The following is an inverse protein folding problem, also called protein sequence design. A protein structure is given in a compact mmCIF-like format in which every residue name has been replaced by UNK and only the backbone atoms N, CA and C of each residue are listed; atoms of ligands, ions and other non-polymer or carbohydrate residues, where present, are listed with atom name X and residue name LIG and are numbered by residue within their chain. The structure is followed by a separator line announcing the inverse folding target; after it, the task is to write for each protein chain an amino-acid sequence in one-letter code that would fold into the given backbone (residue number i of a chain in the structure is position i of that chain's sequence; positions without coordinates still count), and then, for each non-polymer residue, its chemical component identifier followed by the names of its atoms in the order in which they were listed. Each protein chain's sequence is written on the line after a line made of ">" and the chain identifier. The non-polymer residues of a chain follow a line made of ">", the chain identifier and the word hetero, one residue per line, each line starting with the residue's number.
data_IF_393676495898
#
_entry.id   IF_393676495898
#
_cell.length_a   1.000
_cell.length_b   1.000
_cell.length_c   1.000
_cell.angle_alpha   90.00
_cell.angle_beta   90.00
_cell.angle_gamma   90.00
#
_symmetry.space_group_name_H-M   'P 1'
#
loop_
_entity.id
_entity.type
_entity.pdbx_description
1 polymer ?
#
# COMPACT_ATOMS: atom_id res chain seq x y z
N UNK A 1 -6.39 22.22 19.50
CA UNK A 1 -7.71 21.65 20.13
C UNK A 1 -7.38 20.39 20.20
N UNK A 2 -7.41 19.13 20.57
CA UNK A 2 -6.89 17.79 19.98
C UNK A 2 -8.75 17.21 20.25
N UNK A 3 -8.98 16.56 18.92
CA UNK A 3 -9.95 16.23 18.37
C UNK A 3 -10.16 14.67 18.84
N UNK A 4 -9.86 14.42 20.11
CA UNK A 4 -10.00 12.94 20.74
C UNK A 4 -11.64 12.16 20.83
N UNK A 5 -12.30 11.52 20.11
CA UNK A 5 -13.37 11.50 20.07
C UNK A 5 -13.44 9.82 20.74
N UNK A 6 -14.81 10.43 21.78
CA UNK A 6 -14.98 9.08 22.73
C UNK A 6 -16.48 8.26 21.86
N UNK A 7 -15.84 7.20 22.07
CA UNK A 7 -16.91 5.96 21.54
C UNK A 7 -17.19 4.56 22.24
N UNK A 8 -18.11 4.12 22.20
CA UNK A 8 -18.58 2.73 23.26
C UNK A 8 -17.67 1.84 21.91
N UNK A 9 -16.79 0.60 22.88
CA UNK A 9 -16.20 -0.25 22.64
C UNK A 9 -16.65 -0.94 21.64
N UNK A 10 -17.97 -1.17 21.87
CA UNK A 10 -19.16 -2.19 20.74
C UNK A 10 -19.30 -1.83 19.51
N UNK A 11 -18.81 -0.01 19.60
CA UNK A 11 -18.48 0.14 17.86
C UNK A 11 -17.36 -0.09 17.19
N UNK A 12 -16.60 -0.45 17.94
CA UNK A 12 -14.96 -0.44 17.38
C UNK A 12 -15.11 -2.28 16.38
N UNK A 13 -14.59 -1.56 15.33
CA UNK A 13 -14.49 -2.42 13.80
C UNK A 13 -15.73 -2.41 12.89
N UNK A 14 -16.71 -1.49 13.64
CA UNK A 14 -18.10 -1.46 12.62
C UNK A 14 -18.39 0.24 11.98
N UNK A 15 -19.48 0.47 11.61
CA UNK A 15 -19.26 2.03 10.82
C UNK A 15 -18.22 2.19 9.73
N UNK A 16 -17.46 1.25 9.05
CA UNK A 16 -16.10 1.88 8.84
C UNK A 16 -16.47 3.01 7.60
N UNK A 17 -17.70 2.68 6.97
CA UNK A 17 -17.92 3.31 6.30
C UNK A 17 -19.40 4.10 6.30
N UNK A 18 -19.21 5.21 6.56
CA UNK A 18 -20.90 6.47 7.05
C UNK A 18 -21.66 6.04 6.49
N UNK A 19 -23.16 5.62 6.90
CA UNK A 19 -23.83 5.66 6.37
C UNK A 19 -24.63 6.28 5.22
N UNK A 20 -24.45 7.31 5.00
CA UNK A 20 -24.53 8.53 3.83
C UNK A 20 -23.66 7.88 2.30
N UNK A 21 -22.81 7.39 2.59
CA UNK A 21 -22.01 6.79 1.58
C UNK A 21 -22.10 4.93 1.34
N UNK A 22 -23.14 4.50 1.85
CA UNK A 22 -23.56 3.53 1.65
C UNK A 22 -24.37 3.61 0.56
N UNK A 23 -24.85 2.88 -0.29
CA UNK A 23 -25.80 2.27 -1.16
C UNK A 23 -26.58 2.06 -0.70
N UNK A 24 -28.04 2.71 -1.55
CA UNK A 24 -29.37 1.54 -0.88
C UNK A 24 -29.44 0.11 -1.18
N UNK A 25 -29.66 -1.05 -0.25
CA UNK A 25 -29.79 -2.43 -0.40
C UNK A 25 -28.81 -2.55 0.07
N UNK A 26 -27.67 -2.08 0.40
CA UNK A 26 -26.26 -2.47 0.64
C UNK A 26 -25.73 -2.17 2.32
N UNK A 27 -24.88 -3.22 2.93
CA UNK A 27 -24.42 -2.71 4.42
C UNK A 27 -23.29 -2.23 4.01
N UNK A 28 -22.53 -2.07 4.81
CA UNK A 28 -20.55 -1.73 5.25
C UNK A 28 -19.83 -2.71 4.97
N UNK A 29 -20.40 -3.59 4.15
CA UNK A 29 -19.69 -5.51 3.93
C UNK A 29 -19.43 -5.29 2.38
N UNK A 30 -20.31 -4.39 1.60
CA UNK A 30 -20.56 -4.50 0.17
C UNK A 30 -19.44 -4.76 -0.21
N UNK A 31 -18.40 -3.72 -0.19
CA UNK A 31 -17.10 -3.51 -1.21
C UNK A 31 -15.86 -4.72 -0.53
N UNK A 32 -15.82 -4.86 0.77
CA UNK A 32 -14.96 -5.85 1.08
C UNK A 32 -15.40 -7.75 0.83
N UNK A 33 -16.62 -7.41 0.54
CA UNK A 33 -17.58 -8.73 -0.52
C UNK A 33 -17.13 -9.20 -2.00
N UNK A 34 -17.23 -7.82 -2.07
CA UNK A 34 -16.33 -7.61 -3.60
C UNK A 34 -14.71 -7.98 -4.11
N UNK A 35 -14.07 -7.43 -2.81
CA UNK A 35 -12.85 -7.78 -2.99
C UNK A 35 -12.43 -9.18 -2.49
N UNK A 36 -13.18 -9.70 -1.42
CA UNK A 36 -13.02 -11.10 -0.93
C UNK A 36 -13.41 -12.12 -1.73
N UNK A 37 -12.07 -12.80 -2.71
CA UNK A 37 -12.43 -13.49 -3.87
C UNK A 37 -12.10 -14.90 -3.72
N UNK A 38 -11.52 -15.33 -2.36
CA UNK A 38 -10.75 -16.57 -1.95
C UNK A 38 -11.89 -17.83 -2.11
N UNK A 39 -13.13 -17.61 -2.24
CA UNK A 39 -13.88 -18.69 -2.51
C UNK A 39 -13.88 -19.39 -1.17
N UNK A 40 -13.65 -19.14 -0.16
CA UNK A 40 -13.99 -19.90 0.97
C UNK A 40 -15.51 -19.54 1.68
N UNK A 41 -16.02 -20.63 2.07
CA UNK A 41 -17.18 -20.67 2.48
C UNK A 41 -16.97 -20.77 4.09
N UNK A 42 -18.23 -19.46 4.58
CA UNK A 42 -17.46 -19.48 6.27
C UNK A 42 -19.12 -19.84 6.96
N UNK A 43 -18.31 -20.07 7.63
CA UNK A 43 -19.94 -20.95 9.02
C UNK A 43 -19.42 -20.25 10.30
N UNK A 44 -20.47 -19.90 11.43
CA UNK A 44 -20.44 -19.65 12.48
C UNK A 44 -19.07 -20.43 13.53
N UNK A 45 -18.35 -20.26 14.15
CA UNK A 45 -18.08 -21.28 15.54
C UNK A 45 -18.42 -21.93 16.33
N UNK A 46 -18.79 -23.18 16.53
CA UNK A 46 -19.56 -24.49 17.34
C UNK A 46 -19.00 -23.51 18.70
N UNK A 47 -19.97 -24.28 19.73
CA UNK A 47 -19.76 -23.75 21.21
C UNK A 47 -18.37 -24.59 21.66
N UNK A 48 -17.82 -26.15 21.08
CA UNK A 48 -16.04 -26.00 21.34
C UNK A 48 -15.16 -25.34 20.44
N UNK A 49 -15.92 -25.27 19.67
CA UNK A 49 -14.03 -23.79 18.85
C UNK A 49 -13.98 -22.65 19.92
N UNK A 50 -15.82 -22.12 20.49
CA UNK A 50 -15.06 -20.85 21.31
C UNK A 50 -14.63 -21.61 22.83
N UNK A 51 -15.06 -22.33 22.94
CA UNK A 51 -14.53 -22.72 24.36
C UNK A 51 -13.01 -23.00 24.45
N UNK A 52 -12.07 -23.38 23.19
CA UNK A 52 -10.72 -23.48 22.83
C UNK A 52 -10.52 -22.41 22.67
N UNK A 53 -11.13 -21.17 21.79
CA UNK A 53 -10.68 -19.97 21.88
C UNK A 53 -10.86 -18.97 22.82
N UNK A 54 -11.36 -19.13 24.06
CA UNK A 54 -11.54 -18.60 25.22
C UNK A 54 -10.02 -19.14 26.30
N UNK A 55 -10.05 -19.84 26.02
CA UNK A 55 -8.70 -21.05 26.81
C UNK A 55 -7.72 -20.58 26.19
N UNK A 56 -7.71 -20.19 25.30
CA UNK A 56 -6.58 -19.66 24.67
C UNK A 56 -6.05 -18.25 24.75
N UNK A 57 -7.11 -17.90 26.13
CA UNK A 57 -6.74 -16.38 25.66
C UNK A 57 -7.34 -15.19 24.93
N UNK A 58 -8.09 -16.21 23.75
CA UNK A 58 -8.55 -15.08 22.95
C UNK A 58 -9.87 -14.20 23.36
N UNK A 59 -10.10 -12.84 22.84
CA UNK A 59 -11.32 -12.50 23.56
C UNK A 59 -11.73 -12.19 21.94
N UNK A 60 -13.09 -11.66 22.05
CA UNK A 60 -14.09 -10.82 21.40
C UNK A 60 -14.81 -10.16 21.81
N UNK A 61 -15.84 -9.25 20.98
CA UNK A 61 -16.85 -8.71 21.28
C UNK A 61 -18.24 -9.59 21.14
N UNK A 62 -17.97 -9.26 19.89
CA UNK A 62 -19.36 -10.70 19.44
C UNK A 62 -18.54 -12.12 18.56
N UNK A 63 -18.15 -13.49 19.22
CA UNK A 63 -18.35 -14.42 18.43
C UNK A 63 -18.76 -14.96 17.52
N UNK A 64 -20.36 -14.12 17.37
CA UNK A 64 -21.09 -14.46 16.16
C UNK A 64 -20.73 -13.87 14.49
N UNK A 65 -19.55 -12.99 14.96
CA UNK A 65 -19.04 -12.31 13.60
C UNK A 65 -17.22 -12.46 13.54
N UNK A 66 -17.18 -13.82 14.54
CA UNK A 66 -16.14 -14.33 14.31
C UNK A 66 -16.44 -15.65 13.22
N UNK A 67 -16.34 -15.72 12.07
CA UNK A 67 -16.54 -16.72 10.90
C UNK A 67 -15.00 -17.35 10.36
N UNK A 68 -15.72 -18.67 10.30
CA UNK A 68 -14.37 -19.97 10.21
C UNK A 68 -15.08 -20.61 8.47
N UNK A 69 -13.70 -21.16 8.21
CA UNK A 69 -13.75 -22.13 7.19
C UNK A 69 -14.17 -23.61 7.68
N UNK A 70 -14.16 -24.60 7.15
CA UNK A 70 -15.05 -26.03 7.86
C UNK A 70 -13.73 -26.51 8.36
N UNK A 71 -12.47 -26.41 7.52
CA UNK A 71 -11.20 -27.02 8.36
C UNK A 71 -10.29 -26.31 8.90
N UNK A 72 -10.58 -25.04 10.03
CA UNK A 72 -10.22 -24.46 10.56
C UNK A 72 -10.29 -25.18 12.15
N UNK A 73 -8.91 -24.28 12.61
CA UNK A 73 -8.46 -25.18 13.80
C UNK A 73 -8.31 -24.01 15.09
N UNK A 74 -9.11 -24.40 16.31
CA UNK A 74 -8.86 -23.23 17.56
C UNK A 74 -7.77 -23.09 17.73
N UNK A 75 -7.00 -24.83 18.14
CA UNK A 75 -5.48 -24.44 18.18
C UNK A 75 -4.65 -23.64 18.13
N UNK A 76 -4.45 -23.12 16.63
CA UNK A 76 -3.78 -22.45 16.15
C UNK A 76 -3.88 -20.92 16.30
N UNK A 77 -4.82 -20.72 17.67
CA UNK A 77 -5.36 -19.18 17.27
C UNK A 77 -5.31 -18.77 18.87
N UNK A 78 -4.16 -17.97 19.55
CA UNK A 78 -3.97 -17.33 21.13
C UNK A 78 -3.54 -15.94 21.33
N UNK A 79 -3.95 -15.72 22.59
CA UNK A 79 -3.83 -14.46 22.74
C UNK A 79 -3.94 -13.03 21.57
N UNK A 80 -5.19 -13.61 21.07
CA UNK A 80 -5.67 -12.42 20.19
C UNK A 80 -7.46 -11.73 20.67
N UNK A 81 -7.44 -10.72 20.12
CA UNK A 81 -8.43 -9.32 20.47
C UNK A 81 -9.41 -9.89 19.05
N UNK A 82 -10.46 -10.08 18.87
CA UNK A 82 -11.14 -9.86 17.53
C UNK A 82 -12.21 -8.75 17.95
N UNK A 83 -12.66 -7.60 16.86
CA UNK A 83 -13.40 -6.87 16.60
C UNK A 83 -13.98 -6.67 15.24
N UNK A 84 -15.58 -6.72 15.31
CA UNK A 84 -16.16 -6.44 13.87
C UNK A 84 -16.36 -7.84 13.67
N UNK A 85 -16.31 -7.75 12.35
CA UNK A 85 -16.93 -8.96 11.10
C UNK A 85 -15.11 -9.45 10.50
N UNK A 86 -14.66 -10.33 11.81
CA UNK A 86 -13.51 -11.86 11.49
C UNK A 86 -13.58 -12.69 10.64
N UNK A 87 -13.06 -12.79 9.46
CA UNK A 87 -13.44 -14.05 9.01
C UNK A 87 -12.32 -14.93 8.67
N UNK A 88 -11.77 -16.12 9.02
CA UNK A 88 -10.50 -16.70 9.18
C UNK A 88 -10.51 -18.28 8.10
N UNK A 89 -9.85 -18.33 7.20
CA UNK A 89 -9.56 -19.69 6.04
C UNK A 89 -9.21 -21.19 7.45
N UNK A 90 -8.50 -21.99 6.62
CA UNK A 90 -8.57 -23.20 7.24
C UNK A 90 -7.18 -22.99 7.90
N UNK A 91 -6.33 -23.20 9.34
CA UNK A 91 -5.46 -23.35 9.74
C UNK A 91 -5.11 -24.65 10.11
N UNK A 92 -4.09 -24.82 9.30
CA UNK A 92 -3.63 -26.68 9.36
C UNK A 92 -2.24 -26.55 10.25
N UNK A 93 -1.76 -27.39 11.47
CA UNK A 93 -0.28 -28.09 12.30
C UNK A 93 0.54 -27.59 11.67
N UNK A 94 0.96 -27.02 10.50
CA UNK A 94 1.94 -26.94 9.16
C UNK A 94 2.87 -25.59 10.04
N UNK A 95 3.62 -25.48 9.65
CA UNK A 95 4.93 -24.14 9.75
C UNK A 95 5.42 -23.70 8.73
N UNK A 96 4.98 -22.23 8.09
CA UNK A 96 5.49 -21.55 7.11
C UNK A 96 7.17 -21.63 7.28
N UNK A 97 8.07 -21.64 5.82
CA UNK A 97 9.40 -21.02 5.85
C UNK A 97 9.41 -20.02 4.82
N UNK A 98 10.28 -19.21 5.04
CA UNK A 98 10.69 -18.49 4.34
C UNK A 98 12.52 -17.93 4.74
N UNK A 99 13.39 -18.19 3.83
CA UNK A 99 14.60 -17.93 3.97
C UNK A 99 14.75 -18.29 5.33
N UNK A 100 15.65 -18.32 6.55
CA UNK A 100 15.98 -19.05 7.40
C UNK A 100 15.06 -19.33 9.28
N UNK A 101 13.66 -18.65 8.51
CA UNK A 101 12.44 -18.14 9.79
C UNK A 101 12.12 -19.66 9.36
N UNK A 102 11.46 -20.10 10.49
CA UNK A 102 10.39 -21.14 10.79
C UNK A 102 8.98 -20.63 11.56
N UNK A 103 7.79 -20.64 10.99
CA UNK A 103 6.99 -19.56 11.87
C UNK A 103 6.03 -20.84 11.37
N UNK A 104 4.61 -21.28 12.48
CA UNK A 104 3.70 -22.22 12.65
C UNK A 104 2.71 -21.37 12.32
N UNK A 105 2.06 -21.90 11.60
CA UNK A 105 0.62 -21.08 11.01
C UNK A 105 -0.56 -21.46 12.02
N UNK A 106 -1.06 -20.05 11.90
CA UNK A 106 -1.82 -19.51 12.53
C UNK A 106 -1.66 -17.68 13.55
N UNK A 107 -2.49 -17.81 14.28
CA UNK A 107 -2.80 -15.91 14.76
C UNK A 107 -2.63 -16.21 16.19
N UNK A 108 -1.42 -15.11 16.62
CA UNK A 108 -0.88 -15.10 17.54
C UNK A 108 -0.87 -13.62 18.25
N UNK A 109 -1.10 -13.15 19.53
CA UNK A 109 -0.52 -11.92 20.08
C UNK A 109 -0.98 -10.81 19.36
N UNK A 110 -2.30 -10.73 19.03
CA UNK A 110 -2.42 -9.68 17.71
C UNK A 110 -3.90 -9.09 18.08
N UNK A 111 -4.18 -7.59 18.13
CA UNK A 111 -5.59 -7.00 18.06
C UNK A 111 -5.96 -7.02 16.18
N UNK A 112 -6.80 -7.88 16.22
CA UNK A 112 -7.84 -7.95 14.98
C UNK A 112 -9.13 -6.87 14.60
N UNK A 113 -9.52 -6.35 13.83
CA UNK A 113 -10.42 -5.55 13.72
C UNK A 113 -10.63 -5.94 12.01
N UNK A 114 -12.03 -6.47 12.09
CA UNK A 114 -12.48 -6.19 10.61
C UNK A 114 -11.71 -7.07 9.36
N UNK A 115 -10.70 -7.83 9.71
CA UNK A 115 -10.31 -8.60 8.91
C UNK A 115 -10.81 -9.79 8.00
N UNK A 116 -9.81 -10.00 6.39
CA UNK A 116 -10.05 -11.26 6.54
C UNK A 116 -8.64 -12.22 6.45
N UNK A 117 -9.02 -13.35 6.75
CA UNK A 117 -7.56 -14.32 6.33
C UNK A 117 -7.65 -15.13 5.62
N UNK A 118 -6.95 -16.05 4.63
CA UNK A 118 -7.14 -16.91 3.86
C UNK A 118 -6.54 -18.04 4.93
N UNK A 119 -6.16 -19.18 3.82
CA UNK A 119 -5.65 -20.07 4.57
C UNK A 119 -3.99 -20.39 5.00
N UNK A 120 -3.84 -21.38 6.09
CA UNK A 120 -2.56 -21.24 6.50
C UNK A 120 -1.42 -19.89 6.69
N UNK A 121 -2.32 -18.98 7.25
CA UNK A 121 -1.53 -17.68 7.31
C UNK A 121 -0.78 -17.89 8.81
N UNK A 122 -0.01 -16.86 8.84
CA UNK A 122 1.16 -16.95 9.68
C UNK A 122 0.97 -15.52 10.40
N UNK A 123 0.17 -14.98 11.60
CA UNK A 123 -0.29 -13.69 12.09
C UNK A 123 0.76 -13.79 13.38
N UNK A 124 1.77 -13.36 13.58
CA UNK A 124 2.33 -13.44 15.47
C UNK A 124 2.93 -11.89 15.37
N UNK A 125 2.23 -11.54 16.65
CA UNK A 125 2.83 -9.92 16.88
C UNK A 125 2.64 -8.72 16.23
N UNK A 126 1.51 -8.83 15.58
CA UNK A 126 1.53 -7.74 14.42
C UNK A 126 0.53 -6.32 15.15
N UNK A 127 1.03 -6.55 16.21
CA UNK A 127 0.12 -5.66 17.77
C UNK A 127 -1.13 -5.03 16.97
N UNK A 128 -1.29 -4.32 15.82
CA UNK A 128 -2.94 -3.55 15.76
C UNK A 128 -3.38 -4.10 13.95
N UNK A 129 -3.95 -4.80 13.38
CA UNK A 129 -4.24 -4.82 12.26
C UNK A 129 -6.20 -4.96 11.81
N UNK A 130 -6.35 -3.87 10.95
CA UNK A 130 -7.36 -3.15 11.01
C UNK A 130 -7.99 -3.21 9.27
N UNK A 131 -8.79 -3.54 8.85
CA UNK A 131 -9.76 -3.49 7.86
C UNK A 131 -8.94 -3.98 6.24
N UNK A 132 -8.18 -5.17 6.75
CA UNK A 132 -7.03 -6.02 5.82
C UNK A 132 -7.80 -7.36 5.19
N UNK A 133 -7.24 -7.34 3.77
CA UNK A 133 -7.87 -8.66 3.34
C UNK A 133 -6.42 -9.64 3.10
N UNK A 134 -5.98 -10.38 4.32
CA UNK A 134 -5.08 -11.46 3.57
C UNK A 134 -4.98 -12.32 2.74
N UNK A 135 -4.17 -12.96 1.54
CA UNK A 135 -4.57 -14.11 1.43
C UNK A 135 -3.52 -15.11 1.55
N UNK A 136 -3.92 -16.46 0.72
CA UNK A 136 -3.43 -17.60 1.76
C UNK A 136 -1.83 -17.23 1.85
N UNK A 137 -1.20 -18.32 3.30
CA UNK A 137 0.12 -18.44 3.15
C UNK A 137 0.99 -17.06 3.67
N UNK A 138 0.35 -16.64 3.87
CA UNK A 138 0.60 -14.89 4.42
C UNK A 138 1.62 -14.68 5.48
N UNK A 139 2.88 -14.07 5.77
CA UNK A 139 3.45 -14.12 6.62
C UNK A 139 3.24 -13.01 7.11
N UNK A 140 2.65 -12.13 8.31
CA UNK A 140 2.93 -10.93 8.97
C UNK A 140 3.42 -11.74 10.34
N UNK A 141 4.77 -10.65 10.59
CA UNK A 141 5.21 -10.84 11.87
C UNK A 141 5.95 -9.75 12.26
N UNK A 142 5.89 -9.65 13.98
CA UNK A 142 6.24 -8.29 14.24
C UNK A 142 6.24 -7.02 13.45
N UNK A 143 4.77 -6.89 13.42
CA UNK A 143 4.26 -5.49 12.71
C UNK A 143 4.23 -4.48 13.61
N UNK A 144 4.09 -3.41 13.58
CA UNK A 144 3.10 -2.29 14.60
C UNK A 144 2.26 -1.12 13.98
N UNK A 145 2.18 -1.44 13.19
CA UNK A 145 0.40 -1.13 12.19
C UNK A 145 -0.01 -1.33 11.24
N UNK A 146 -0.83 -2.33 10.97
CA UNK A 146 -1.69 -2.74 9.68
C UNK A 146 -2.73 -1.59 10.00
N UNK A 147 -3.50 -0.58 8.89
CA UNK A 147 -4.63 -0.23 9.27
C UNK A 147 -4.80 0.69 7.87
N UNK A 148 -6.31 0.29 7.44
CA UNK A 148 -6.97 1.04 6.17
C UNK A 148 -8.11 2.05 6.15
N UNK A 149 -8.32 3.08 6.19
CA UNK A 149 -9.28 4.18 6.09
C UNK A 149 -9.92 3.79 4.74
N UNK A 150 -11.23 4.24 5.22
CA UNK A 150 -12.73 4.20 4.19
C UNK A 150 -12.25 4.98 2.89
N UNK A 151 -11.07 5.42 2.94
CA UNK A 151 -11.45 6.91 2.07
C UNK A 151 -9.41 6.59 1.39
N UNK A 152 -9.25 4.89 1.37
CA UNK A 152 -8.07 4.95 0.84
C UNK A 152 -8.04 4.78 -0.19
N UNK A 153 -6.55 5.35 -1.14
CA UNK A 153 -6.16 5.53 -2.83
C UNK A 153 -5.19 4.64 -3.17
N UNK A 154 -4.62 3.73 -1.78
CA UNK A 154 -3.45 3.23 -2.11
C UNK A 154 -2.21 3.58 -3.65
N UNK A 155 -2.20 4.97 -3.30
CA UNK A 155 -1.49 5.77 -4.26
C UNK A 155 -1.79 6.27 -5.19
N UNK A 156 -3.02 6.29 -6.08
CA UNK A 156 -3.83 6.76 -6.50
C UNK A 156 -4.29 7.91 -6.45
N UNK A 157 -3.79 8.99 -7.79
CA UNK A 157 -4.51 10.29 -7.29
C UNK A 157 -5.53 10.98 -7.94
N UNK A 158 -6.52 9.75 -7.22
CA UNK A 158 -8.06 10.00 -7.88
C UNK A 158 -9.07 10.38 -6.64
N UNK A 159 -9.92 10.98 -6.57
CA UNK A 159 -10.83 11.43 -5.43
C UNK A 159 -12.25 10.39 -4.74
N UNK A 160 -12.29 10.29 -3.88
CA UNK A 160 -13.35 9.28 -3.17
C UNK A 160 -14.79 10.07 -2.91
N UNK A 161 -15.44 9.38 -3.03
CA UNK A 161 -17.00 10.36 -3.09
C UNK A 161 -16.82 11.26 -1.63
N UNK A 162 -17.62 12.37 -1.74
CA UNK A 162 -17.31 13.55 -0.83
C UNK A 162 -16.35 14.33 -0.30
N UNK A 163 -15.05 13.88 -1.11
CA UNK A 163 -13.61 14.20 -0.64
C UNK A 163 -13.84 15.77 -1.87
N UNK A 164 -12.73 17.04 -1.13
CA UNK A 164 -12.77 17.41 -1.96
C UNK A 164 -11.42 17.84 -2.75
N UNK A 165 -11.62 18.56 -3.79
CA UNK A 165 -10.02 18.18 -4.71
C UNK A 165 -9.10 19.14 -3.73
N UNK A 166 -8.82 19.21 -3.09
CA UNK A 166 -7.42 19.98 -2.37
C UNK A 166 -7.09 18.93 -1.73
N UNK A 167 -7.55 17.87 -1.27
CA UNK A 167 -6.99 16.24 -0.90
C UNK A 167 -6.49 15.59 -2.21
N UNK A 168 -6.55 16.01 -3.19
CA UNK A 168 -6.20 14.94 -4.42
C UNK A 168 -4.14 15.37 -4.69
N UNK A 169 -3.75 14.31 -4.74
CA UNK A 169 -2.54 13.88 -4.71
C UNK A 169 -2.30 14.04 -6.02
N UNK A 170 -1.52 15.09 -6.54
CA UNK A 170 -0.48 15.10 -7.73
C UNK A 170 1.13 15.05 -7.81
N UNK A 171 1.32 14.11 -8.85
CA UNK A 171 2.57 14.03 -8.90
C UNK A 171 3.26 15.89 -10.11
N UNK A 172 4.09 16.52 -9.25
CA UNK A 172 4.89 17.15 -9.48
C UNK A 172 5.80 17.31 -10.47
N UNK A 173 5.88 16.55 -11.23
CA UNK A 173 6.60 16.56 -12.35
C UNK A 173 7.59 17.48 -13.42
N UNK A 174 8.75 17.37 -13.20
CA UNK A 174 9.49 18.47 -14.77
C UNK A 174 9.17 20.24 -14.17
N UNK A 175 8.61 20.31 -12.82
CA UNK A 175 8.44 21.75 -12.55
C UNK A 175 8.04 21.74 -10.81
N UNK A 176 8.54 22.74 -10.29
CA UNK A 176 8.72 22.33 -8.81
C UNK A 176 7.62 23.29 -7.85
N UNK A 177 7.05 24.15 -8.83
CA UNK A 177 5.96 24.94 -8.58
C UNK A 177 4.81 24.10 -8.92
N UNK A 178 4.31 22.94 -9.68
CA UNK A 178 3.59 21.86 -10.20
C UNK A 178 2.61 22.62 -11.47
N UNK A 179 3.25 23.29 -12.03
CA UNK A 179 2.34 23.62 -13.21
C UNK A 179 2.23 22.48 -14.51
N UNK A 180 2.99 21.66 -14.31
CA UNK A 180 3.58 20.54 -15.09
C UNK A 180 2.83 18.94 -14.39
N UNK A 181 2.37 19.21 -13.21
CA UNK A 181 1.44 17.89 -12.58
C UNK A 181 0.38 17.34 -13.43
N UNK A 182 0.47 15.99 -13.04
CA UNK A 182 -0.27 15.14 -13.05
C UNK A 182 -0.36 14.31 -12.53
N UNK A 183 -2.01 13.31 -12.33
CA UNK A 183 -2.30 12.74 -11.67
C UNK A 183 -1.73 10.81 -11.65
N UNK A 184 -1.26 10.35 -10.40
CA UNK A 184 -0.49 9.79 -10.57
C UNK A 184 -1.62 8.44 -10.29
N UNK A 185 -1.32 7.28 -11.31
CA UNK A 185 -2.57 6.25 -11.11
C UNK A 185 -1.85 4.48 -11.58
N UNK A 186 -2.04 3.75 -10.55
CA UNK A 186 -1.61 2.11 -10.99
C UNK A 186 -1.76 1.83 -12.62
N UNK A 187 -0.16 2.18 -13.03
CA UNK A 187 0.07 1.32 -15.08
C UNK A 187 0.15 2.42 -15.28
N UNK A 188 0.08 3.87 -14.59
CA UNK A 188 0.42 5.14 -15.70
C UNK A 188 2.29 4.33 -16.48
N UNK A 189 2.86 4.99 -17.30
CA UNK A 189 3.34 4.51 -18.37
C UNK A 189 4.43 6.22 -18.12
N UNK A 190 5.73 6.00 -18.47
CA UNK A 190 6.09 7.28 -18.57
C UNK A 190 5.81 8.04 -19.70
N UNK A 191 5.55 7.89 -21.01
CA UNK A 191 4.97 8.84 -21.86
C UNK A 191 3.46 9.27 -21.54
N UNK A 192 2.73 8.81 -20.74
CA UNK A 192 1.09 8.88 -19.91
C UNK A 192 1.57 10.52 -19.22
N UNK A 193 2.65 10.25 -18.44
CA UNK A 193 2.89 11.24 -17.86
C UNK A 193 4.03 12.55 -18.46
N UNK A 194 4.70 12.09 -20.02
CA UNK A 194 5.08 13.01 -20.61
C UNK A 194 3.87 13.71 -21.27
N UNK A 195 2.96 13.07 -22.02
CA UNK A 195 2.19 13.43 -22.39
C UNK A 195 1.59 14.64 -21.97
N UNK A 196 0.90 14.17 -20.60
CA UNK A 196 0.51 15.08 -19.32
C UNK A 196 1.30 16.47 -18.59
N UNK A 197 2.69 16.70 -18.87
CA UNK A 197 3.22 17.48 -18.07
C UNK A 197 4.03 18.47 -19.26
N UNK A 198 3.47 17.96 -20.92
CA UNK A 198 3.81 18.90 -21.47
C UNK A 198 2.94 19.26 -22.67
N UNK A 199 1.81 19.01 -22.70
CA UNK A 199 1.08 19.55 -23.67
C UNK A 199 -0.31 20.36 -23.10
N UNK A 200 0.49 21.52 -21.90
CA UNK A 200 -0.51 22.00 -20.94
C UNK A 200 -1.37 23.29 -21.38
N UNK A 201 -1.14 23.56 -23.04
CA UNK A 201 -2.09 24.96 -23.44
C UNK A 201 -3.09 23.75 -23.72
N UNK A 202 -3.17 22.43 -24.09
CA UNK A 202 -4.53 21.68 -24.64
C UNK A 202 -5.31 21.69 -23.19
N UNK A 203 -5.82 22.17 -23.11
CA UNK A 203 -7.16 22.47 -21.77
C UNK A 203 -7.90 21.13 -22.38
N UNK A 204 -8.67 20.70 -23.23
CA UNK A 204 -9.66 19.90 -23.74
C UNK A 204 -8.84 18.54 -23.51
N UNK A 205 -7.40 18.52 -23.61
CA UNK A 205 -6.21 17.25 -23.15
C UNK A 205 -6.09 16.59 -21.93
N UNK A 206 -6.20 18.27 -21.27
CA UNK A 206 -5.61 18.39 -19.87
C UNK A 206 -7.21 17.75 -19.14
N UNK A 207 -8.12 18.46 -19.31
CA UNK A 207 -9.55 18.04 -18.81
C UNK A 207 -9.97 16.14 -18.86
N UNK A 208 -9.57 15.79 -20.43
CA UNK A 208 -9.99 14.45 -20.44
C UNK A 208 -8.87 13.22 -19.51
N UNK A 209 -7.66 13.63 -19.73
CA UNK A 209 -6.51 13.11 -19.15
C UNK A 209 -7.37 12.68 -17.44
N UNK A 210 -7.88 13.88 -16.68
CA UNK A 210 -8.34 13.65 -15.28
C UNK A 210 -9.47 12.61 -15.54
N UNK A 211 -10.31 13.10 -16.26
CA UNK A 211 -11.73 12.43 -16.61
C UNK A 211 -11.56 10.72 -16.66
N UNK A 212 -10.40 10.60 -17.28
CA UNK A 212 -10.11 9.35 -17.44
C UNK A 212 -9.55 8.79 -16.85
N UNK A 213 -8.63 8.91 -15.93
CA UNK A 213 -8.06 9.06 -14.51
C UNK A 213 -8.82 8.94 -13.54
N UNK A 214 -9.68 9.76 -13.14
CA UNK A 214 -10.91 9.35 -12.19
C UNK A 214 -11.56 8.34 -12.44
N UNK A 215 -12.10 8.26 -13.89
CA UNK A 215 -12.97 6.48 -14.27
C UNK A 215 -12.20 5.79 -14.45
N UNK A 216 -11.23 5.59 -14.31
CA UNK A 216 -10.33 4.36 -14.20
C UNK A 216 -10.64 3.58 -12.88
N UNK A 217 -10.59 4.19 -11.71
CA UNK A 217 -10.88 3.62 -10.28
C UNK A 217 -12.22 4.02 -10.16
N UNK A 218 -12.55 3.49 -8.80
CA UNK A 218 -14.03 3.26 -8.14
C UNK A 218 -13.69 4.70 -6.75
N UNK A 219 -14.71 5.32 -6.79
CA UNK A 219 -14.74 6.88 -6.12
C UNK A 219 -15.54 6.66 -4.64
N UNK A 220 -16.35 4.95 -4.56
CA UNK A 220 -16.43 4.77 -3.43
C UNK A 220 -15.41 4.44 -2.49
N UNK A 221 -16.38 5.01 -0.79
CA UNK A 221 -15.37 4.26 0.16
C UNK A 221 -15.56 3.27 1.06
N UNK A 222 -14.62 2.76 1.64
CA UNK A 222 -14.90 1.55 2.07
C UNK A 222 -14.49 0.21 1.51
N UNK A 223 -12.84 0.60 0.69
CA UNK A 223 -12.01 -0.69 0.33
C UNK A 223 -11.43 -1.00 1.43
N UNK A 224 -10.81 -1.87 1.55
CA UNK A 224 -9.76 -2.83 2.28
C UNK A 224 -8.46 -2.81 1.86
N UNK A 225 -7.72 -2.49 2.21
CA UNK A 225 -6.40 -3.17 2.52
C UNK A 225 -6.06 -4.68 1.53
N UNK A 226 -5.12 -4.98 1.10
CA UNK A 226 -4.98 -6.00 0.80
C UNK A 226 -3.64 -6.56 0.06
N UNK A 227 -3.32 -8.26 1.10
CA UNK A 227 -2.26 -8.34 1.03
C UNK A 227 -2.19 -9.83 -0.01
N UNK A 228 -1.44 -10.36 -1.28
CA UNK A 228 -1.68 -11.01 -2.07
C UNK A 228 -0.79 -12.59 -1.47
N UNK A 229 -1.48 -13.58 -1.64
CA UNK A 229 -0.94 -15.01 -1.21
C UNK A 229 0.41 -14.64 -0.88
N UNK A 230 0.89 -15.54 -0.08
CA UNK A 230 2.67 -15.79 -0.03
C UNK A 230 3.29 -14.76 0.15
N UNK A 231 2.75 -13.44 0.45
CA UNK A 231 3.38 -12.60 1.35
C UNK A 231 4.08 -12.50 2.09
N UNK A 232 5.11 -12.33 2.34
CA UNK A 232 5.97 -12.02 3.54
C UNK A 232 6.29 -10.12 4.20
N UNK A 233 5.95 -10.30 5.20
CA UNK A 233 5.76 -8.82 5.75
C UNK A 233 6.36 -9.18 7.25
N UNK A 234 7.96 -8.43 7.66
CA UNK A 234 8.25 -8.79 8.70
C UNK A 234 9.11 -8.05 9.72
N UNK A 235 8.88 -7.60 10.75
CA UNK A 235 9.56 -6.64 11.67
C UNK A 235 9.93 -5.06 10.65
N UNK A 236 8.11 -4.95 10.85
CA UNK A 236 7.76 -3.32 9.92
C UNK A 236 7.23 -2.84 11.01
N UNK A 237 6.57 -1.58 10.94
CA UNK A 237 6.57 -0.50 11.40
C UNK A 237 5.19 -0.31 10.84
N UNK A 238 4.81 0.97 10.55
CA UNK A 238 3.24 1.73 9.71
C UNK A 238 3.50 1.07 8.60
N UNK A 239 2.39 0.56 8.23
CA UNK A 239 1.34 0.06 7.09
C UNK A 239 -0.05 0.50 6.74
N UNK A 240 0.30 1.71 6.46
CA UNK A 240 -1.44 2.40 6.42
C UNK A 240 -1.77 2.58 5.43
N UNK A 241 -3.26 2.55 4.68
CA UNK A 241 -3.86 2.39 3.41
C UNK A 241 -3.06 2.33 2.01
N UNK A 242 -2.20 0.64 2.46
CA UNK A 242 -1.50 -0.35 1.85
C UNK A 242 -2.39 -1.27 1.02
N UNK A 243 -2.16 -1.55 -0.50
CA UNK A 243 -2.49 -2.79 -1.35
C UNK A 243 -0.81 -2.97 -1.71
N UNK A 244 -0.30 -4.79 -1.49
CA UNK A 244 0.10 -5.29 -1.62
C UNK A 244 0.01 -6.79 -2.64
N UNK A 245 0.70 -6.51 -3.50
CA UNK A 245 0.79 -7.50 -4.75
C UNK A 245 0.96 -9.11 -3.57
N UNK A 246 1.01 -10.82 -4.97
CA UNK A 246 1.85 -11.69 -4.05
C UNK A 246 2.94 -11.87 -3.89
N UNK A 247 3.50 -13.06 -3.19
CA UNK A 247 4.84 -12.99 -2.91
C UNK A 247 5.66 -11.62 -2.67
N UNK A 248 5.31 -10.12 -2.47
CA UNK A 248 6.00 -9.46 -2.15
C UNK A 248 7.26 -9.92 -1.27
N UNK A 249 7.89 -9.27 -0.40
CA UNK A 249 8.65 -9.42 0.70
C UNK A 249 9.16 -7.59 1.37
N UNK A 250 8.64 -7.76 2.31
CA UNK A 250 8.76 -6.14 3.54
C UNK A 250 9.38 -6.77 4.55
N UNK A 251 10.84 -6.30 4.55
CA UNK A 251 11.55 -6.23 6.01
C UNK A 251 11.81 -5.34 6.29
N UNK A 252 11.72 -4.78 7.79
CA UNK A 252 12.51 -3.50 8.53
C UNK A 252 11.95 -2.29 7.63
N UNK A 253 10.94 -2.05 7.29
CA UNK A 253 10.30 -0.71 7.02
C UNK A 253 9.63 -0.08 7.91
N UNK A 254 10.17 1.70 7.70
CA UNK A 254 9.77 2.20 8.74
C UNK A 254 8.18 2.61 8.60
N UNK A 255 8.01 2.89 7.43
CA UNK A 255 7.01 3.61 6.88
C UNK A 255 6.10 3.31 5.78
N UNK A 256 4.87 2.43 5.74
CA UNK A 256 4.13 2.64 4.42
C UNK A 256 2.82 3.13 4.18
N UNK A 257 2.97 4.13 3.39
CA UNK A 257 1.51 4.86 3.32
C UNK A 257 0.97 5.59 1.98
N UNK A 258 -0.12 4.38 2.14
CA UNK A 258 -1.13 5.39 0.36
C UNK A 258 -0.69 4.86 -0.18
N UNK A 259 -0.65 3.31 -0.62
CA UNK A 259 1.07 2.70 -1.66
C UNK A 259 0.05 1.68 -2.81
N UNK A 260 0.17 1.30 -3.73
CA UNK A 260 -0.29 -0.31 -3.77
C UNK A 260 1.52 -0.41 -4.70
N UNK A 261 1.95 -1.62 -3.91
CA UNK A 261 2.82 -2.32 -4.21
C UNK A 261 2.44 -3.95 -5.45
N UNK A 262 2.97 -3.49 -6.67
CA UNK A 262 2.88 -4.55 -7.15
C UNK A 262 3.74 -5.64 -7.13
N UNK A 263 3.23 -6.94 -7.14
CA UNK A 263 4.41 -8.44 -7.20
C UNK A 263 3.44 -9.38 -7.36
N UNK A 264 4.13 -10.26 -8.24
CA UNK A 264 3.52 -11.43 -8.50
C UNK A 264 4.60 -12.50 -7.97
N UNK A 265 4.34 -13.71 -8.33
CA UNK A 265 5.14 -14.94 -8.19
C UNK A 265 6.30 -15.27 -8.78
N UNK A 266 6.30 -14.06 -10.42
CA UNK A 266 7.32 -14.30 -11.51
C UNK A 266 8.09 -12.86 -11.26
N UNK A 267 7.01 -11.67 -10.73
CA UNK A 267 7.89 -10.55 -10.69
C UNK A 267 7.47 -9.99 -9.22
N UNK A 268 8.82 -10.82 -8.28
CA UNK A 268 8.72 -10.32 -6.62
C UNK A 268 9.27 -8.69 -6.56
N UNK A 269 8.36 -8.05 -5.96
CA UNK A 269 8.47 -6.98 -5.51
C UNK A 269 9.37 -6.77 -3.77
N UNK A 270 10.84 -6.22 -3.34
CA UNK A 270 11.12 -6.31 -2.62
C UNK A 270 11.42 -4.67 -1.53
N UNK A 271 10.97 -4.77 -0.47
CA UNK A 271 11.20 -3.34 0.38
C UNK A 271 11.97 -3.91 1.37
N UNK A 272 12.98 -3.24 1.79
CA UNK A 272 14.31 -3.42 2.94
C UNK A 272 13.91 -2.53 4.40
N UNK A 273 15.21 -2.67 4.86
CA UNK A 273 15.27 -2.08 6.30
C UNK A 273 14.73 -0.41 5.98
N UNK A 274 14.86 0.70 7.17
CA UNK A 274 14.74 1.80 7.21
C UNK A 274 13.50 2.86 6.25
N UNK A 275 13.02 1.99 4.74
CA UNK A 275 12.44 2.65 4.09
C UNK A 275 10.95 3.19 4.53
N UNK A 276 11.24 4.28 3.98
CA UNK A 276 10.14 5.30 4.02
C UNK A 276 8.97 5.34 2.76
N UNK A 277 7.73 5.19 2.47
CA UNK A 277 7.11 5.40 1.26
C UNK A 277 6.10 6.07 1.69
N UNK A 278 5.84 7.17 1.02
CA UNK A 278 4.27 7.82 0.71
C UNK A 278 4.14 8.18 -0.11
N UNK A 279 2.47 7.88 -0.65
CA UNK A 279 1.76 8.43 -1.78
C UNK A 279 2.41 8.16 -3.34
N UNK A 280 2.46 6.46 -3.24
CA UNK A 280 3.41 6.10 -4.36
C UNK A 280 2.44 4.63 -5.12
N UNK A 281 3.41 4.49 -6.39
CA UNK A 281 3.01 3.15 -6.84
C UNK A 281 4.39 2.39 -7.06
N UNK A 282 4.49 1.66 -6.57
CA UNK A 282 5.55 0.78 -6.84
C UNK A 282 5.45 -0.83 -8.66
N UNK A 283 5.76 -0.25 -9.28
CA UNK A 283 5.62 -1.37 -10.10
C UNK A 283 6.08 -2.84 -9.72
N UNK A 284 5.90 -4.12 -10.90
CA UNK A 284 6.33 -5.19 -10.57
C UNK A 284 8.25 -5.55 -10.33
N UNK A 285 8.73 -6.13 -9.90
CA UNK A 285 9.89 -6.72 -9.61
C UNK A 285 10.58 -5.84 -9.08
N UNK A 286 10.28 -4.24 -8.20
CA UNK A 286 10.88 -3.23 -7.64
C UNK A 286 12.04 -4.00 -6.41
N UNK A 287 12.87 -2.76 -6.09
CA UNK A 287 13.80 -3.36 -5.25
C UNK A 287 13.76 -2.41 -4.56
N UNK A 288 13.26 -2.01 -3.19
CA UNK A 288 13.60 -0.57 -2.56
C UNK A 288 14.37 -0.50 -0.91
N UNK A 289 15.31 -0.41 -0.89
CA UNK A 289 16.26 -0.53 -0.17
C UNK A 289 17.32 -0.10 0.75
N UNK A 290 17.74 -0.07 2.02
CA UNK A 290 18.73 0.58 2.95
C UNK A 290 18.07 1.83 3.09
N UNK A 291 17.26 2.55 3.77
CA UNK A 291 16.85 3.47 4.34
C UNK A 291 16.17 4.80 2.53
N UNK A 292 16.06 4.19 1.74
CA UNK A 292 15.45 5.06 0.98
C UNK A 292 14.16 5.90 1.51
N UNK A 293 14.10 7.17 0.99
CA UNK A 293 12.37 7.40 1.63
C UNK A 293 12.08 8.48 -0.22
N UNK A 294 10.94 8.28 -0.26
CA UNK A 294 10.05 8.51 -1.22
C UNK A 294 8.79 9.22 -1.14
N UNK A 295 8.20 10.07 -1.74
CA UNK A 295 7.08 10.83 -1.93
C UNK A 295 6.70 11.41 -2.46
N UNK A 296 5.51 10.97 -3.05
CA UNK A 296 4.81 11.18 -4.18
C UNK A 296 5.96 10.85 -5.55
N UNK A 297 5.56 9.31 -5.35
CA UNK A 297 6.56 8.81 -6.48
C UNK A 297 6.02 7.73 -7.34
N UNK A 298 6.47 7.65 -8.81
CA UNK A 298 5.98 6.04 -8.94
C UNK A 298 7.60 5.75 -9.40
N UNK A 299 7.16 4.13 -9.23
CA UNK A 299 8.46 3.06 -9.50
C UNK A 299 8.02 2.41 -10.70
N UNK A 300 8.26 2.10 -11.69
CA UNK A 300 8.07 1.98 -12.78
C UNK A 300 8.79 0.21 -12.67
N UNK A 301 8.36 -0.89 -13.26
CA UNK A 301 8.66 -2.30 -13.09
C UNK A 301 10.58 -2.21 -13.07
N UNK A 302 10.83 -3.25 -12.14
CA UNK A 302 12.14 -4.12 -11.86
C UNK A 302 13.34 -2.57 -11.79
N UNK A 303 12.59 -1.49 -11.36
CA UNK A 303 13.64 -0.30 -10.90
C UNK A 303 14.01 0.01 -9.29
N UNK A 304 15.28 -0.15 -9.16
CA UNK A 304 15.90 -0.20 -7.77
C UNK A 304 15.88 1.17 -7.11
N UNK A 305 15.94 1.14 -6.14
CA UNK A 305 16.08 2.58 -5.24
C UNK A 305 16.79 2.18 -3.82
N UNK A 306 18.64 2.63 -3.55
CA UNK A 306 19.38 2.07 -2.54
C UNK A 306 19.74 3.05 -1.27
N UNK A 307 20.46 2.84 -0.54
CA UNK A 307 21.30 3.04 0.37
C UNK A 307 20.96 4.89 0.55
N UNK A 308 19.61 4.91 0.72
CA UNK A 308 19.45 6.15 1.46
C UNK A 308 18.82 7.50 0.12
N UNK A 309 18.81 6.93 -1.02
CA UNK A 309 18.13 7.74 -2.18
C UNK A 309 16.97 7.89 -1.82
N UNK A 310 16.46 9.75 -2.09
CA UNK A 310 15.64 10.40 -1.92
C UNK A 310 14.61 10.51 -3.52
N UNK A 311 13.46 10.10 -3.61
CA UNK A 311 12.60 10.54 -4.56
C UNK A 311 11.45 10.93 -4.39
N UNK A 312 11.53 12.36 -4.54
CA UNK A 312 10.21 13.27 -4.11
C UNK A 312 9.50 13.45 -5.59
N UNK A 313 8.46 13.79 -5.74
CA UNK A 313 7.41 14.13 -6.86
C UNK A 313 8.09 13.97 -8.32
N UNK A 314 8.63 12.67 -7.97
CA UNK A 314 9.14 11.69 -9.49
C UNK A 314 8.77 10.53 -9.72
N UNK A 315 8.95 10.08 -11.38
CA UNK A 315 8.80 9.23 -11.82
C UNK A 315 10.06 8.55 -12.28
N UNK A 316 9.86 7.31 -11.77
CA UNK A 316 11.58 6.55 -12.13
C UNK A 316 11.34 5.45 -13.18
N UNK A 317 11.87 5.55 -14.34
CA UNK A 317 10.92 4.47 -15.78
C UNK A 317 11.56 3.03 -15.55
N UNK A 318 11.04 2.36 -16.13
CA UNK A 318 11.51 0.57 -15.86
C UNK A 318 12.85 0.33 -15.96
N UNK A 319 13.47 -0.28 -15.45
CA UNK A 319 14.63 -1.03 -15.30
C UNK A 319 15.78 -0.18 -15.00
N UNK A 320 15.66 0.61 -13.95
CA UNK A 320 16.74 2.16 -13.78
C UNK A 320 17.19 1.51 -12.25
N UNK A 321 18.02 2.34 -11.82
CA UNK A 321 18.60 2.25 -10.39
C UNK A 321 19.26 3.99 -9.96
N UNK A 322 18.41 3.91 -9.04
CA UNK A 322 19.23 5.49 -8.09
C UNK A 322 19.27 4.59 -6.74
N UNK A 323 20.75 5.23 -6.44
CA UNK A 323 21.61 4.59 -5.41
C UNK A 323 22.06 6.44 -4.46
N UNK A 324 21.92 6.13 -3.65
CA UNK A 324 21.99 7.39 -2.48
C UNK A 324 22.56 8.85 -2.82
N UNK A 325 21.36 9.26 -4.31
CA UNK A 325 21.12 10.54 -4.74
C UNK A 325 19.70 10.93 -4.09
N UNK A 326 19.74 12.68 -4.61
CA UNK A 326 18.21 13.13 -4.48
C UNK A 326 17.67 13.47 -5.61
N UNK A 327 16.77 12.78 -6.29
CA UNK A 327 15.56 13.37 -7.18
C UNK A 327 14.65 13.95 -7.00
N UNK A 328 14.63 14.78 -7.58
CA UNK A 328 13.20 15.86 -7.22
C UNK A 328 12.18 16.55 -8.06
N UNK A 329 10.90 16.35 -8.41
CA UNK A 329 10.41 16.93 -9.27
C UNK A 329 10.54 16.32 -10.51
N UNK A 330 10.98 15.11 -10.86
CA UNK A 330 11.66 14.82 -12.23
C UNK A 330 10.79 13.20 -13.03
N UNK A 331 10.76 13.56 -14.01
CA UNK A 331 10.63 12.44 -14.95
C UNK A 331 11.51 11.76 -15.91
N UNK A 332 11.79 10.59 -15.36
CA UNK A 332 12.69 9.83 -15.86
C UNK A 332 12.62 8.50 -16.52
N UNK A 333 12.81 8.23 -17.79
CA UNK A 333 12.81 7.17 -18.68
C UNK A 333 13.31 6.08 -18.45
N UNK A 334 13.12 4.90 -18.92
CA UNK A 334 13.53 3.70 -18.76
C UNK A 334 14.77 3.60 -18.86
N UNK A 335 16.09 2.50 -17.95
CA UNK A 335 17.36 2.88 -18.05
C UNK A 335 17.85 3.71 -17.61
N UNK A 336 17.57 3.92 -16.87
CA UNK A 336 18.47 5.37 -15.67
C UNK A 336 19.66 4.22 -14.93
N UNK A 337 20.29 5.00 -15.05
CA UNK A 337 21.44 4.53 -13.73
C UNK A 337 22.25 5.89 -12.81
N UNK A 338 22.23 5.91 -11.55
CA UNK A 338 22.52 6.58 -11.40
C UNK A 338 22.67 6.15 -9.51
N UNK A 339 24.33 6.19 -9.50
CA UNK A 339 25.42 5.71 -8.35
C UNK A 339 26.06 6.51 -7.46
N UNK A 340 25.98 7.65 -7.69
CA UNK A 340 27.68 8.96 -6.72
C UNK A 340 26.43 9.80 -6.23
N UNK A 341 26.60 9.78 -5.05
CA UNK A 341 25.67 10.74 -3.49
C UNK A 341 25.58 11.88 -4.14
N UNK A 342 26.84 12.46 -4.93
CA UNK A 342 26.98 13.89 -5.35
C UNK A 342 26.01 14.31 -6.48
N UNK A 343 25.39 13.27 -7.14
CA UNK A 343 24.80 13.73 -7.96
C UNK A 343 23.25 14.00 -7.27
N UNK A 344 22.40 15.03 -8.35
CA UNK A 344 21.13 15.90 -7.98
C UNK A 344 20.39 16.21 -9.12
N UNK A 345 18.94 15.44 -9.06
CA UNK A 345 18.04 16.06 -10.55
C UNK A 345 17.17 16.67 -10.11
N UNK A 346 16.63 17.92 -10.60
CA UNK A 346 15.47 18.83 -9.96
C UNK A 346 14.75 19.07 -10.99
N UNK A 347 13.63 18.88 -10.88
CA UNK A 347 12.52 19.33 -12.52
C UNK A 347 13.14 18.93 -13.70
N UNK A 348 13.78 17.78 -13.57
CA UNK A 348 14.48 17.34 -14.77
C UNK A 348 13.74 16.74 -15.61
N UNK A 349 14.11 16.33 -17.14
CA UNK A 349 13.18 15.03 -18.12
C UNK A 349 14.75 14.64 -18.33
N UNK A 350 14.73 13.42 -17.97
CA UNK A 350 15.64 12.56 -18.95
C UNK A 350 15.00 11.47 -19.68
N UNK A 351 15.69 11.51 -20.83
CA UNK A 351 14.89 10.57 -21.92
C UNK A 351 15.73 9.57 -22.09
N UNK A 352 15.42 8.58 -23.35
CA UNK A 352 16.27 7.01 -23.39
C UNK A 352 17.34 6.57 -22.10
N UNK A 353 18.27 5.65 -22.54
CA UNK A 353 18.76 5.15 -21.54
C UNK A 353 19.91 5.95 -21.53
N UNK A 354 19.96 6.40 -19.67
CA UNK A 354 20.76 7.83 -19.03
C UNK A 354 21.61 6.77 -18.01
N UNK A 355 23.12 7.62 -17.86
CA UNK A 355 23.66 7.37 -17.23
C UNK A 355 24.30 8.61 -16.68
N UNK A 356 23.78 8.79 -15.06
CA UNK A 356 24.39 10.30 -14.33
C UNK A 356 25.67 9.94 -13.52
N UNK A 357 26.37 11.01 -14.26
CA UNK A 357 27.95 11.02 -13.91
C UNK A 357 27.90 11.75 -12.59
N UNK A 358 29.20 11.51 -12.03
CA UNK A 358 29.47 11.72 -10.75
C UNK A 358 29.27 13.40 -10.63
N UNK A 359 28.79 13.97 -9.71
CA UNK A 359 28.89 15.95 -9.24
C UNK A 359 27.76 16.09 -10.45
N UNK A 360 26.83 15.76 -11.18
CA UNK A 360 25.86 16.20 -12.08
C UNK A 360 24.98 16.53 -11.31
N UNK A 361 24.63 17.95 -11.56
CA UNK A 361 23.60 19.14 -10.86
C UNK A 361 22.50 19.13 -12.46
N UNK A 362 21.49 18.70 -12.18
CA UNK A 362 20.54 18.36 -13.68
C UNK A 362 19.61 19.33 -13.19
N UNK A 363 19.37 20.41 -13.79
CA UNK A 363 17.56 21.07 -13.89
C UNK A 363 17.52 21.74 -12.93
N UNK A 364 16.58 23.09 -12.81
CA UNK A 364 16.67 23.99 -12.02
C UNK A 364 15.09 24.45 -12.17
N UNK A 365 14.86 25.50 -11.05
CA UNK A 365 13.53 26.22 -10.92
C UNK A 365 13.81 27.19 -10.76
N UNK A 366 15.07 27.80 -11.24
CA UNK A 366 15.59 29.18 -11.66
C UNK A 366 16.19 29.59 -12.49
N UNK A 367 15.50 29.23 -13.88
CA UNK A 367 16.02 28.90 -15.12
C UNK A 367 15.75 30.56 -15.54
N UNK A 368 15.15 31.61 -14.82
CA UNK A 368 14.85 33.24 -15.11
C UNK A 368 15.25 33.72 -13.83
N UNK A 369 15.07 35.20 -13.83
CA UNK A 369 15.16 36.04 -12.91
C UNK A 369 14.31 35.93 -12.18
N UNK A 370 13.14 35.53 -12.42
CA UNK A 370 11.73 35.39 -11.61
C UNK A 370 11.93 34.02 -11.23
N UNK A 371 10.31 33.56 -10.34
CA UNK A 371 9.93 31.96 -10.50
C UNK A 371 9.59 31.67 -11.73
N UNK A 372 10.17 30.36 -11.85
CA UNK A 372 9.97 29.77 -13.32
C UNK A 372 8.72 29.25 -12.92
N UNK A 373 7.10 29.95 -13.51
CA UNK A 373 5.84 29.72 -13.50
C UNK A 373 5.58 29.08 -14.64
N UNK A 374 6.19 28.42 -15.46
CA UNK A 374 5.74 27.86 -16.51
C UNK A 374 4.27 26.83 -16.74
#
# INVERSE_FOLDING_TARGET
>A
MNEIQKSPIGSLGYDFISSKYIPKGKDEYYLRNIQNRNGIQYRKLTAYEIEVLVRNRNTSDDWNNVLVSDAFNPELVKNCKFFGLVRIGKLEPLYLSFHDIRLTVGLYNSTIISCDFGNNVVVDNVNYVSHYIVGNEVILVNVNELSTTDHSKFGNGILKDGESEAVRIWLEICNENGGRSVIPFNGMLPGDAYLWSRYRDDEVLMKKFKEFTQREFDNKRGYYGKIGDRTVIKNSKILKDVWIGSDAYIKGANKLKNLTINSSPEEKSQIGEGVELVNGLVGFGCRVFYGVKAVRFILASHSQLKYGARLINSYLGNNSTISCCEVLNSLIFPGHEQHHNNSFLCAALVMGQSNMAAGATIGSNHNSRGADGE
#
